data_IF_991616413785
#
_entry.id   IF_991616413785
#
_cell.length_a   1.000
_cell.length_b   1.000
_cell.length_c   1.000
_cell.angle_alpha   90.00
_cell.angle_beta   90.00
_cell.angle_gamma   90.00
#
_symmetry.space_group_name_H-M   'P 1'
#
loop_
_entity.id
_entity.type
_entity.pdbx_description
1 polymer ?
#
# COMPACT_ATOMS: atom_id res chain seq x y z
N UNK A 1 -5.19 -8.45 4.33
CA UNK A 1 -4.64 -7.91 3.42
C UNK A 1 -3.49 -8.08 4.78
N UNK A 2 -2.12 -7.61 4.74
CA UNK A 2 -1.10 -7.38 5.61
C UNK A 2 -1.04 -5.78 5.81
N UNK A 3 -0.65 -4.81 7.07
CA UNK A 3 -0.53 -4.12 6.96
C UNK A 3 0.96 -3.42 6.48
N UNK A 4 1.20 -2.98 5.59
CA UNK A 4 2.58 -2.24 5.44
C UNK A 4 2.99 -1.16 5.48
N UNK A 5 4.59 -0.89 5.63
CA UNK A 5 5.48 0.07 6.15
C UNK A 5 6.33 0.56 4.66
N UNK A 6 5.81 1.43 4.21
CA UNK A 6 6.65 1.86 2.85
C UNK A 6 7.77 3.11 3.11
N UNK A 7 8.71 2.73 2.55
CA UNK A 7 9.61 4.24 1.68
C UNK A 7 8.82 4.80 1.06
N UNK A 8 8.46 6.06 0.61
CA UNK A 8 8.09 6.53 -1.17
C UNK A 8 9.27 6.31 -1.71
N UNK A 9 9.56 5.45 -2.62
CA UNK A 9 10.35 4.70 -3.75
C UNK A 9 10.09 4.58 -4.53
N UNK A 10 10.48 4.62 -6.23
CA UNK A 10 9.83 4.07 -7.58
C UNK A 10 8.49 4.19 -7.69
N UNK A 11 7.59 2.85 -7.46
CA UNK A 11 6.18 2.95 -7.98
C UNK A 11 5.32 3.06 -7.19
N UNK A 12 5.75 3.30 -5.55
CA UNK A 12 4.89 3.45 -4.46
C UNK A 12 4.43 5.26 -4.15
N UNK A 13 5.68 5.97 -4.98
CA UNK A 13 4.85 7.18 -5.06
C UNK A 13 3.22 7.35 -5.83
N UNK A 14 2.97 6.28 -6.78
CA UNK A 14 1.79 6.72 -7.41
C UNK A 14 0.24 5.78 -6.86
N UNK A 15 0.81 5.17 -5.85
CA UNK A 15 -1.12 4.49 -5.35
C UNK A 15 -0.91 4.63 -3.60
N UNK A 16 0.49 4.38 -3.07
CA UNK A 16 0.94 4.29 -1.84
C UNK A 16 0.30 6.16 -1.44
N UNK A 17 -0.30 6.12 0.06
CA UNK A 17 -0.82 7.21 0.25
C UNK A 17 -0.68 7.32 1.92
N UNK A 18 0.03 7.76 3.00
CA UNK A 18 0.39 7.99 4.63
C UNK A 18 -0.84 7.66 5.26
N UNK A 19 -1.18 6.64 5.47
CA UNK A 19 -2.21 6.78 6.84
C UNK A 19 -3.64 6.54 6.02
N UNK A 20 -3.98 6.27 4.81
CA UNK A 20 -4.68 5.97 3.96
C UNK A 20 -4.77 4.28 3.70
N UNK A 21 -3.80 3.82 3.02
CA UNK A 21 -3.37 2.56 2.88
C UNK A 21 -2.27 1.63 3.04
N UNK A 22 -1.42 2.86 3.46
CA UNK A 22 -0.18 2.09 4.03
C UNK A 22 0.66 3.12 5.36
N UNK A 23 1.45 2.99 5.68
CA UNK A 23 1.99 3.64 6.44
C UNK A 23 3.43 4.46 5.57
N UNK A 24 4.11 5.76 5.33
CA UNK A 24 5.54 6.10 4.79
C UNK A 24 5.98 6.65 5.71
N UNK A 25 7.51 6.00 6.04
CA UNK A 25 8.42 6.40 6.68
C UNK A 25 9.41 7.35 5.64
N UNK A 26 10.59 7.73 6.14
CA UNK A 26 11.30 8.49 5.03
C UNK A 26 12.86 7.35 5.49
N UNK A 27 13.24 7.44 4.00
CA UNK A 27 14.40 6.35 3.38
C UNK A 27 15.35 5.81 4.48
N UNK A 28 15.94 4.94 4.50
CA UNK A 28 16.91 4.60 5.92
C UNK A 28 16.63 4.84 7.02
N UNK A 29 15.36 5.29 7.36
CA UNK A 29 14.67 5.65 8.99
C UNK A 29 14.45 4.34 9.69
N UNK A 30 16.03 3.49 10.39
CA UNK A 30 15.40 2.51 10.72
C UNK A 30 14.71 2.64 12.45
N UNK A 31 14.82 3.73 13.02
CA UNK A 31 13.84 4.49 14.00
C UNK A 31 12.37 4.36 13.77
N UNK A 32 11.75 5.01 12.58
CA UNK A 32 10.60 5.09 12.40
C UNK A 32 9.93 3.96 11.58
N UNK A 33 11.02 2.78 10.93
CA UNK A 33 10.64 1.55 10.78
C UNK A 33 9.97 1.17 11.91
N UNK A 34 11.14 1.05 12.77
CA UNK A 34 10.39 0.28 14.37
C UNK A 34 9.07 0.82 14.76
N UNK A 35 9.39 2.12 15.06
CA UNK A 35 8.02 2.49 16.09
C UNK A 35 6.72 2.47 14.80
N UNK A 36 6.67 2.07 13.74
CA UNK A 36 5.71 2.04 12.78
C UNK A 36 4.99 0.34 12.79
N UNK A 37 6.29 -0.30 12.85
CA UNK A 37 5.61 -1.75 13.26
C UNK A 37 5.33 -2.01 14.66
N UNK A 38 5.75 -1.60 15.88
CA UNK A 38 5.51 -1.78 16.84
C UNK A 38 3.98 -1.40 16.96
N UNK A 39 3.66 -0.37 16.22
CA UNK A 39 2.52 0.60 16.31
C UNK A 39 1.34 -0.05 15.72
N UNK A 40 1.60 -0.96 14.65
CA UNK A 40 0.53 -1.47 13.65
C UNK A 40 0.45 -2.86 14.20
N UNK A 41 1.56 -3.40 15.23
CA UNK A 41 1.33 -4.64 16.08
C UNK A 41 -0.07 -4.48 17.58
N UNK A 42 0.61 -2.90 17.62
CA UNK A 42 -0.45 -2.98 19.19
C UNK A 42 -1.76 -2.38 19.02
N UNK A 43 -2.10 -2.17 17.40
CA UNK A 43 -2.89 -0.85 16.87
C UNK A 43 -3.73 -2.17 16.10
N UNK A 44 -4.26 -3.21 16.41
CA UNK A 44 -4.71 -4.15 15.40
C UNK A 44 -6.02 -3.48 14.47
N UNK A 45 -7.06 -1.99 15.12
CA UNK A 45 -8.16 -2.13 14.69
C UNK A 45 -7.25 -1.44 13.07
N UNK A 46 -6.40 -0.67 14.01
CA UNK A 46 -5.30 0.21 12.33
C UNK A 46 -4.74 -0.89 11.64
N UNK A 47 -4.12 -1.54 11.85
CA UNK A 47 -3.36 -2.87 10.86
C UNK A 47 -4.69 -2.96 10.31
N UNK A 48 -6.19 -3.73 10.58
CA UNK A 48 -7.31 -3.89 10.16
C UNK A 48 -7.62 -2.68 9.03
N UNK A 49 -7.63 -1.68 9.40
CA UNK A 49 -8.19 -0.40 8.71
C UNK A 49 -7.13 -0.62 7.30
N UNK A 50 -5.80 -0.25 7.79
CA UNK A 50 -4.88 -0.20 6.77
C UNK A 50 -5.07 -1.00 5.59
N UNK A 51 -5.04 -2.50 6.13
CA UNK A 51 -5.13 -3.66 5.39
C UNK A 51 -6.40 -3.87 4.02
N UNK A 52 -7.18 -2.90 4.94
CA UNK A 52 -8.83 -3.37 4.07
C UNK A 52 -8.47 -2.31 2.88
N UNK A 53 -8.15 -1.36 3.15
CA UNK A 53 -8.19 -0.01 2.25
C UNK A 53 -6.99 -0.34 0.93
N UNK A 54 -6.04 -0.87 1.82
CA UNK A 54 -4.80 -1.07 0.71
C UNK A 54 -5.10 -2.26 -0.39
N UNK A 55 -6.32 -3.21 -0.08
CA UNK A 55 -6.61 -4.32 -0.78
C UNK A 55 -8.23 -3.69 -1.85
N UNK A 56 -8.76 -3.01 -1.06
CA UNK A 56 -9.14 -1.57 -2.00
C UNK A 56 -8.70 -1.44 -3.00
N UNK A 57 -7.49 -0.53 -2.65
CA UNK A 57 -6.98 -0.04 -3.72
C UNK A 57 -6.44 -0.72 -4.74
N UNK A 58 -5.64 -1.98 -4.20
CA UNK A 58 -5.13 -2.90 -5.23
C UNK A 58 -6.21 -2.93 -6.28
N UNK A 59 -7.34 -3.87 -5.47
CA UNK A 59 -7.98 -4.15 -6.84
C UNK A 59 -8.89 -3.22 -8.21
N UNK A 60 -9.11 -1.88 -7.46
CA UNK A 60 -9.68 -0.73 -7.58
C UNK A 60 -8.30 -0.33 -8.81
N UNK A 61 -7.27 -0.66 -9.21
CA UNK A 61 -6.09 -0.14 -9.97
C UNK A 61 -5.24 -1.00 -10.26
N UNK A 62 -5.38 -2.68 -9.78
CA UNK A 62 -4.42 -3.52 -10.52
C UNK A 62 -5.08 -4.85 -10.57
N UNK A 63 -6.44 -5.04 -10.61
CA UNK A 63 -7.50 -6.21 -11.14
C UNK A 63 -7.22 -6.41 -12.24
N UNK A 64 -6.89 -7.72 -12.68
CA UNK A 64 -6.23 -8.79 -13.60
C UNK A 64 -7.34 -8.14 -14.90
N UNK A 65 -8.49 -8.78 -14.68
CA UNK A 65 -9.18 -8.05 -16.36
C UNK A 65 -8.71 -6.70 -16.57
N UNK A 66 -9.10 -6.05 -15.64
CA UNK A 66 -8.97 -4.54 -16.05
C UNK A 66 -7.23 -4.20 -16.89
N UNK A 67 -6.65 -5.17 -16.19
CA UNK A 67 -5.01 -5.35 -17.27
C UNK A 67 -4.97 -5.62 -18.80
N UNK A 68 -6.02 -6.71 -18.52
CA UNK A 68 -6.08 -7.68 -20.20
C UNK A 68 -6.53 -6.55 -20.66
N UNK A 69 -7.58 -5.48 -20.24
CA UNK A 69 -8.40 -5.02 -21.54
C UNK A 69 -7.54 -3.68 -21.42
N UNK A 70 -6.76 -3.45 -20.71
CA UNK A 70 -5.56 -2.58 -21.16
C UNK A 70 -4.60 -2.38 -22.35
N UNK A 71 -4.87 -3.52 -22.06
CA UNK A 71 -3.36 -4.55 -23.01
C UNK A 71 -3.90 -4.87 -24.45
N UNK A 72 -5.05 -5.07 -24.30
CA UNK A 72 -5.58 -5.70 -25.75
C UNK A 72 -6.30 -4.17 -26.38
N UNK A 73 -6.63 -3.12 -25.89
CA UNK A 73 -6.69 -1.92 -26.28
C UNK A 73 -5.83 -1.10 -27.11
N UNK A 74 -4.36 -1.41 -26.92
CA UNK A 74 -3.73 -1.07 -27.14
C UNK A 74 -3.11 -1.93 -28.61
N UNK A 75 -3.72 -2.93 -29.14
CA UNK A 75 -3.75 -4.00 -30.31
C UNK A 75 -4.84 -3.70 -31.01
N UNK A 76 -6.12 -3.34 -30.65
CA UNK A 76 -7.22 -3.26 -31.53
C UNK A 76 -7.70 -1.92 -31.46
#
# INVERSE_FOLDING_TARGET
>A
GIPSVFTISGVAAEFIEHDKNAFVIAHKNSGQISDAVLYLLENSAKAKELSARGREDVIKRFDLQRMIDKTQSLYL
#
